data_IF_634081330958
#
_entry.id   IF_634081330958
#
_cell.length_a   1.000
_cell.length_b   1.000
_cell.length_c   1.000
_cell.angle_alpha   90.00
_cell.angle_beta   90.00
_cell.angle_gamma   90.00
#
_symmetry.space_group_name_H-M   'P 1'
#
loop_
_entity.id
_entity.type
_entity.pdbx_description
1 polymer ?
#
# COMPACT_ATOMS: atom_id res chain seq x y z
N UNK A 1 2.03 -22.79 19.67
CA UNK A 1 0.57 -22.08 19.12
C UNK A 1 0.33 -20.74 18.17
N UNK A 2 1.22 -20.56 17.57
CA UNK A 2 1.71 -19.66 16.38
C UNK A 2 2.05 -20.61 14.91
N UNK A 3 2.06 -21.30 14.58
CA UNK A 3 2.51 -22.25 14.05
C UNK A 3 1.42 -22.49 12.94
N UNK A 4 0.06 -22.86 13.40
CA UNK A 4 -1.01 -23.52 13.20
C UNK A 4 -1.93 -22.22 12.49
N UNK A 5 -1.65 -20.78 12.76
CA UNK A 5 -2.99 -20.23 11.99
C UNK A 5 -2.49 -19.35 10.21
N UNK A 6 -1.15 -19.79 10.25
CA UNK A 6 -0.36 -19.56 8.70
C UNK A 6 -1.01 -20.52 7.61
N UNK A 7 -1.46 -21.28 7.79
CA UNK A 7 -1.85 -22.46 6.35
C UNK A 7 -3.50 -22.12 5.71
N UNK A 8 -4.08 -21.52 6.19
CA UNK A 8 -5.74 -20.96 5.62
C UNK A 8 -5.70 -20.03 4.73
N UNK A 9 -4.39 -19.12 4.92
CA UNK A 9 -4.38 -17.96 4.20
C UNK A 9 -4.81 -18.22 2.66
N UNK A 10 -5.78 -17.68 2.19
CA UNK A 10 -5.76 -17.46 0.61
C UNK A 10 -4.69 -17.03 -0.24
N UNK A 11 -4.72 -17.64 -1.49
CA UNK A 11 -3.62 -17.47 -2.33
C UNK A 11 -3.21 -15.82 -2.29
N UNK A 12 -4.24 -15.04 -2.36
CA UNK A 12 -4.41 -13.54 -2.68
C UNK A 12 -3.57 -12.99 -0.82
N UNK A 13 -3.71 -13.79 -0.43
CA UNK A 13 -2.96 -13.36 1.16
C UNK A 13 -1.55 -13.73 1.38
N UNK A 14 -1.26 -15.05 0.60
CA UNK A 14 -0.21 -15.04 0.90
C UNK A 14 1.04 -14.04 -0.50
N UNK A 15 0.07 -13.53 -1.27
CA UNK A 15 0.54 -13.21 -2.71
C UNK A 15 0.82 -11.38 -1.47
N UNK A 16 0.17 -11.05 -0.99
CA UNK A 16 0.32 -9.88 -0.18
C UNK A 16 1.35 -10.11 0.41
N UNK A 17 1.79 -10.27 1.41
CA UNK A 17 2.88 -11.18 2.43
C UNK A 17 3.85 -11.25 1.53
N UNK A 18 3.95 -11.76 0.80
CA UNK A 18 5.17 -12.13 -0.02
C UNK A 18 5.86 -10.70 -0.64
N UNK A 19 4.84 -9.85 -0.99
CA UNK A 19 5.47 -8.76 -1.24
C UNK A 19 5.65 -7.68 -0.51
N UNK A 20 5.05 -7.72 0.67
CA UNK A 20 5.10 -6.73 2.04
C UNK A 20 6.95 -6.63 2.88
N UNK A 21 7.37 -8.57 2.59
CA UNK A 21 8.63 -8.25 2.76
C UNK A 21 9.71 -8.04 1.37
N UNK A 22 9.15 -7.70 0.47
CA UNK A 22 10.21 -7.55 -0.62
C UNK A 22 10.26 -5.92 -0.69
N UNK A 23 8.87 -5.67 -0.38
CA UNK A 23 8.59 -3.94 -0.91
C UNK A 23 8.43 -3.27 0.67
N UNK A 24 8.54 -1.91 0.10
CA UNK A 24 7.89 -0.70 1.19
C UNK A 24 6.81 -0.95 1.92
N UNK A 25 5.61 -1.71 1.70
CA UNK A 25 4.52 -1.76 1.49
C UNK A 25 3.88 -2.08 2.79
N UNK A 26 3.28 -1.35 4.15
CA UNK A 26 2.76 -2.04 5.30
C UNK A 26 1.23 -2.85 5.19
N UNK A 27 1.80 -3.80 5.97
CA UNK A 27 -0.13 -4.55 5.74
C UNK A 27 -0.73 -3.87 5.89
N UNK A 28 -1.13 -3.00 6.19
CA UNK A 28 -2.79 -2.50 6.45
C UNK A 28 -3.18 -0.99 5.78
N UNK A 29 -2.43 -0.82 4.95
CA UNK A 29 -2.15 0.16 3.92
C UNK A 29 -3.11 -0.09 2.87
N UNK A 30 -3.69 -1.39 2.54
CA UNK A 30 -4.64 -1.83 1.41
C UNK A 30 -5.61 -2.69 2.46
N UNK A 31 -7.15 -2.32 1.91
CA UNK A 31 -8.27 -2.66 2.18
C UNK A 31 -8.32 -4.23 1.65
N UNK A 32 -8.83 -4.56 2.63
CA UNK A 32 -8.71 -6.32 2.44
C UNK A 32 -9.89 -6.95 1.92
N UNK A 33 -11.42 -6.60 2.50
CA UNK A 33 -11.86 -6.86 1.79
C UNK A 33 -12.87 -7.22 1.08
N UNK A 34 -12.88 -5.93 0.32
CA UNK A 34 -13.26 -6.38 -1.54
C UNK A 34 -12.14 -7.09 -2.73
N UNK A 35 -11.18 -7.95 -1.94
CA UNK A 35 -9.90 -7.65 -3.06
C UNK A 35 -10.03 -9.41 -3.91
N UNK A 36 -9.87 -8.88 -4.96
CA UNK A 36 -10.14 -10.21 -6.08
C UNK A 36 -9.00 -10.82 -6.14
N UNK A 37 -7.92 -10.07 -6.84
CA UNK A 37 -6.69 -10.55 -7.21
C UNK A 37 -5.31 -9.07 -6.21
N UNK A 38 -4.65 -10.32 -6.39
CA UNK A 38 -3.05 -9.25 -5.77
C UNK A 38 -2.13 -9.92 -6.44
N UNK A 39 -1.47 -9.50 -7.70
CA UNK A 39 -0.54 -10.31 -8.36
C UNK A 39 1.11 -9.30 -7.99
N UNK A 40 1.76 -10.36 -8.52
CA UNK A 40 3.89 -9.91 -8.18
C UNK A 40 4.10 -10.27 -9.26
N UNK A 41 4.88 -9.93 -10.31
CA UNK A 41 5.69 -10.02 -10.88
C UNK A 41 7.09 -9.75 -10.79
N UNK A 42 7.93 -10.53 -10.16
CA UNK A 42 9.15 -10.32 -9.90
C UNK A 42 10.26 -9.96 -10.91
N UNK A 43 10.33 -10.95 -11.59
CA UNK A 43 11.03 -10.47 -12.69
C UNK A 43 11.12 -9.14 -13.26
N UNK A 44 9.71 -8.42 -13.81
CA UNK A 44 9.45 -7.04 -13.66
C UNK A 44 9.03 -6.21 -13.33
N UNK A 45 9.33 -6.47 -11.77
CA UNK A 45 9.29 -5.74 -10.45
C UNK A 45 7.65 -5.19 -10.59
N UNK A 46 6.71 -5.25 -11.14
CA UNK A 46 5.55 -4.86 -10.96
C UNK A 46 4.41 -5.39 -10.05
N UNK A 47 3.91 -5.16 -9.35
CA UNK A 47 2.72 -5.13 -8.64
C UNK A 47 1.53 -4.74 -8.80
N UNK A 48 0.21 -5.20 -9.04
CA UNK A 48 -1.32 -5.26 -9.02
C UNK A 48 -2.18 -5.76 -8.26
N UNK A 49 -3.04 -5.03 -7.69
CA UNK A 49 -4.17 -5.22 -6.49
C UNK A 49 -5.27 -4.76 -7.36
N UNK A 50 -6.74 -6.04 -7.47
CA UNK A 50 -7.76 -5.60 -8.46
C UNK A 50 -8.94 -5.92 -7.19
N UNK A 51 -9.78 -4.90 -7.26
CA UNK A 51 -10.93 -5.08 -5.82
C UNK A 51 -12.23 -4.68 -6.86
N UNK A 52 -13.18 -5.12 -5.87
CA UNK A 52 -14.58 -5.03 -6.64
C UNK A 52 -15.14 -3.59 -6.99
N UNK A 53 -14.84 -2.82 -6.41
CA UNK A 53 -15.49 -1.49 -6.37
C UNK A 53 -14.26 -0.52 -5.65
N UNK A 54 -13.87 0.77 -5.95
CA UNK A 54 -13.43 2.00 -5.48
C UNK A 54 -13.44 1.77 -3.68
N UNK A 55 -12.50 1.94 -2.97
CA UNK A 55 -12.50 2.58 -1.73
C UNK A 55 -11.98 3.24 -1.25
N UNK A 56 -13.27 4.66 -0.29
CA UNK A 56 -12.07 5.22 0.60
C UNK A 56 -12.05 4.70 1.77
N UNK A 57 -11.03 5.28 2.37
CA UNK A 57 -10.42 4.96 3.59
C UNK A 57 -9.61 6.24 4.45
N UNK A 58 -9.75 5.82 5.53
CA UNK A 58 -9.30 7.40 7.06
C UNK A 58 -8.51 6.68 7.78
N UNK A 59 -7.21 6.57 7.83
CA UNK A 59 -6.15 6.13 8.54
C UNK A 59 -6.23 7.29 9.26
N UNK A 60 -6.73 6.88 10.77
CA UNK A 60 -7.22 7.59 11.50
C UNK A 60 -6.00 8.31 12.92
N UNK A 61 -4.75 7.75 12.85
CA UNK A 61 -3.36 7.81 13.24
C UNK A 61 -2.91 8.98 13.02
N UNK A 62 -3.20 9.46 11.62
CA UNK A 62 -2.76 10.60 10.64
C UNK A 62 -3.69 10.94 9.93
N UNK A 63 -4.35 10.82 10.26
CA UNK A 63 -6.28 11.74 10.04
C UNK A 63 -6.06 11.78 8.21
N UNK A 64 -5.53 10.83 7.80
CA UNK A 64 -5.46 11.21 6.57
C UNK A 64 -6.92 10.22 5.44
N UNK A 65 -7.41 10.85 4.43
CA UNK A 65 -8.31 10.19 3.64
C UNK A 65 -7.68 9.87 2.36
N UNK A 66 -7.76 8.52 2.33
CA UNK A 66 -6.73 7.82 1.06
C UNK A 66 -7.98 7.14 0.23
N UNK A 67 -7.96 6.76 -0.89
CA UNK A 67 -9.10 6.70 -1.89
C UNK A 67 -8.17 5.30 -2.68
N UNK A 68 -8.97 4.24 -2.87
CA UNK A 68 -8.04 3.08 -3.88
C UNK A 68 -9.47 2.62 -4.69
N UNK A 69 -8.71 3.00 -6.04
CA UNK A 69 -10.01 2.56 -7.50
C UNK A 69 -9.86 0.94 -7.58
N UNK A 70 -10.38 0.49 -8.19
CA UNK A 70 -10.42 -1.16 -8.42
C UNK A 70 -9.49 -1.48 -8.83
N UNK A 71 -8.43 -0.60 -9.63
CA UNK A 71 -6.92 -1.33 -10.15
C UNK A 71 -6.22 -0.54 -9.45
N UNK A 72 -5.10 -1.02 -8.80
CA UNK A 72 -4.06 -0.23 -8.18
C UNK A 72 -3.43 -0.83 -8.87
N UNK A 73 -2.32 -0.22 -9.43
CA UNK A 73 -0.37 -0.54 -10.12
C UNK A 73 0.49 0.04 -9.23
N UNK A 74 1.54 -0.48 -9.26
CA UNK A 74 2.87 0.29 -8.77
C UNK A 74 4.11 -1.01 -9.10
N UNK A 75 5.18 -0.25 -9.73
CA UNK A 75 6.17 -0.53 -9.74
C UNK A 75 7.39 -0.94 -8.28
N UNK A 76 8.40 -2.10 -8.23
CA UNK A 76 8.49 -2.19 -6.88
C UNK A 76 10.36 -2.06 -7.35
N UNK A 77 10.94 -0.82 -6.63
CA UNK A 77 12.36 -0.62 -6.22
C UNK A 77 12.60 -1.04 -4.73
N UNK A 78 13.91 -1.39 -4.55
CA UNK A 78 14.43 -1.77 -3.33
C UNK A 78 14.43 -0.66 -2.12
N UNK A 79 12.79 -0.78 -1.47
CA UNK A 79 12.40 0.10 -0.77
C UNK A 79 11.61 1.17 -1.53
N UNK A 80 11.17 1.06 -2.01
CA UNK A 80 10.33 2.34 -3.11
C UNK A 80 9.66 1.18 -4.27
N UNK A 81 7.98 2.22 -4.22
CA UNK A 81 7.10 2.25 -4.87
C UNK A 81 6.92 3.47 -6.05
N UNK A 82 6.93 3.12 -6.81
CA UNK A 82 6.89 3.84 -8.07
C UNK A 82 6.03 3.93 -8.93
N UNK A 83 5.78 4.97 -9.59
CA UNK A 83 4.28 5.17 -10.74
C UNK A 83 3.17 4.20 -10.79
N UNK A 84 3.08 4.12 -9.25
CA UNK A 84 2.01 4.03 -8.43
C UNK A 84 0.37 4.70 -8.89
N UNK A 85 -0.52 4.01 -9.24
CA UNK A 85 -2.14 4.24 -10.31
C UNK A 85 -2.87 3.68 -8.82
N UNK A 86 -4.11 4.32 -9.25
CA UNK A 86 -5.02 3.89 -8.25
C UNK A 86 -5.33 4.52 -7.22
N UNK A 87 -4.06 5.22 -6.97
CA UNK A 87 -4.50 5.32 -5.39
C UNK A 87 -4.26 7.00 -5.31
N UNK A 88 -4.90 7.79 -4.31
CA UNK A 88 -5.37 8.59 -4.28
C UNK A 88 -5.07 9.36 -2.53
N UNK A 89 -4.62 10.58 -2.15
CA UNK A 89 -4.90 11.22 -1.04
C UNK A 89 -5.59 12.21 -1.29
N UNK A 90 -6.58 12.80 0.56
CA UNK A 90 -7.31 14.01 0.29
C UNK A 90 -6.05 14.86 1.09
N UNK A 91 -5.55 15.88 0.04
CA UNK A 91 -5.04 17.07 0.91
C UNK A 91 -5.63 18.70 0.62
N UNK A 92 -5.47 19.32 1.79
CA UNK A 92 -6.47 20.11 1.86
C UNK A 92 -8.47 19.68 1.45
N UNK A 93 -8.18 20.23 0.23
CA UNK A 93 -10.12 20.08 -0.39
C UNK A 93 -10.21 19.41 -1.81
N UNK A 94 -8.66 19.13 -1.81
CA UNK A 94 -8.75 18.40 -3.50
C UNK A 94 -7.92 16.81 -3.11
N UNK A 95 -8.61 15.77 -4.39
CA UNK A 95 -7.97 14.39 -4.66
C UNK A 95 -6.26 14.32 -4.96
N UNK A 96 -5.24 14.22 -4.89
CA UNK A 96 -4.40 14.26 -5.33
C UNK A 96 -3.72 12.62 -5.60
N UNK A 97 -3.45 12.60 -6.75
CA UNK A 97 -2.64 10.66 -7.17
C UNK A 97 -1.30 10.85 -6.40
N UNK A 98 -1.40 9.67 -5.96
CA UNK A 98 -0.20 9.18 -5.14
C UNK A 98 0.77 8.70 -6.32
N UNK A 99 1.85 8.85 -6.28
CA UNK A 99 2.74 8.34 -7.14
C UNK A 99 4.23 7.36 -7.00
N UNK A 100 4.40 7.90 -5.72
CA UNK A 100 5.56 7.19 -5.14
C UNK A 100 4.83 6.98 -3.68
N UNK A 101 5.70 5.88 -3.08
CA UNK A 101 6.12 5.93 -1.92
C UNK A 101 7.20 4.92 -1.76
N UNK A 102 8.00 5.38 -0.31
CA UNK A 102 9.27 5.01 -0.21
C UNK A 102 9.42 5.26 1.66
N UNK A 103 10.62 4.25 1.68
CA UNK A 103 11.58 4.70 3.01
C UNK A 103 12.68 5.35 2.65
N UNK A 104 12.95 6.54 3.47
CA UNK A 104 14.17 7.41 3.04
C UNK A 104 15.39 7.06 3.34
N UNK A 105 15.49 5.79 4.65
CA UNK A 105 16.62 4.74 4.63
C UNK A 105 15.77 3.79 5.11
N UNK A 106 16.61 2.19 4.70
CA UNK A 106 16.26 1.16 5.06
C UNK A 106 16.13 0.73 6.49
N UNK A 107 16.66 1.67 7.53
CA UNK A 107 16.34 1.79 8.88
C UNK A 107 15.01 3.17 9.57
N UNK A 108 14.95 3.27 8.54
CA UNK A 108 13.53 4.41 8.16
C UNK A 108 12.06 3.95 9.27
N UNK A 109 11.55 4.38 10.29
CA UNK A 109 10.27 3.80 10.83
C UNK A 109 9.17 4.72 10.29
N UNK A 110 9.51 5.70 9.05
CA UNK A 110 8.79 6.61 8.04
C UNK A 110 8.87 6.05 6.97
N UNK A 111 7.58 6.37 6.00
CA UNK A 111 7.48 6.20 5.24
C UNK A 111 6.29 7.61 4.59
N UNK A 112 7.25 8.09 3.61
CA UNK A 112 7.07 9.49 2.59
C UNK A 112 6.47 8.87 1.03
N UNK A 113 5.20 9.26 1.09
CA UNK A 113 4.42 9.58 -0.21
C UNK A 113 4.31 10.75 -1.08
N UNK A 114 4.68 10.95 -2.42
CA UNK A 114 4.66 11.91 -2.89
C UNK A 114 3.96 11.70 -3.79
N UNK A 115 2.88 12.81 -4.23
CA UNK A 115 1.76 13.33 -5.02
C UNK A 115 2.34 13.61 -6.58
N UNK A 116 1.53 13.27 -7.42
CA UNK A 116 1.89 13.94 -9.05
C UNK A 116 2.34 15.17 -9.03
N UNK A 117 1.31 16.34 -8.14
CA UNK A 117 2.18 17.63 -8.16
C UNK A 117 3.07 17.81 -7.47
N UNK A 118 4.06 17.04 -6.65
CA UNK A 118 5.24 17.27 -6.40
C UNK A 118 5.21 17.23 -4.72
N UNK A 119 3.73 17.23 -4.02
CA UNK A 119 3.82 17.78 -2.52
C UNK A 119 4.14 16.07 -1.80
N UNK A 120 5.08 15.93 -0.52
CA UNK A 120 5.14 15.17 -0.20
C UNK A 120 4.69 15.17 1.40
N UNK A 121 4.41 14.17 1.80
CA UNK A 121 4.01 13.88 3.37
C UNK A 121 4.67 12.53 4.01
N UNK A 122 5.40 12.70 5.23
CA UNK A 122 5.93 11.68 5.42
C UNK A 122 5.35 10.70 7.18
N UNK A 123 4.81 9.82 7.47
CA UNK A 123 4.64 9.25 8.06
C UNK A 123 5.18 8.28 8.79
N UNK A 124 4.77 7.85 10.40
CA UNK A 124 5.65 6.70 10.72
C UNK A 124 5.25 5.41 9.87
N UNK A 125 5.28 4.06 9.88
CA UNK A 125 4.74 3.23 9.25
C UNK A 125 3.38 2.23 10.17
N UNK A 126 4.22 2.51 11.61
CA UNK A 126 2.83 2.04 12.24
C UNK A 126 1.49 2.42 12.28
N UNK A 127 1.80 4.06 11.75
CA UNK A 127 0.33 4.22 11.63
C UNK A 127 -0.55 4.05 10.35
N UNK A 128 -0.09 2.77 9.72
CA UNK A 128 -0.70 1.78 8.52
C UNK A 128 -0.82 0.44 8.98
N UNK A 129 -0.05 0.22 10.23
CA UNK A 129 -0.19 -1.25 10.12
C UNK A 129 -2.05 -1.71 10.39
N UNK A 130 -2.29 -2.77 10.48
CA UNK A 130 -3.36 -3.29 10.82
C UNK A 130 -3.79 -3.17 12.49
N UNK A 131 -4.68 -2.27 12.73
CA UNK A 131 -5.19 -2.02 14.36
C UNK A 131 -6.13 -3.53 14.37
N UNK A 132 -5.62 -3.93 15.36
CA UNK A 132 -6.41 -5.79 15.68
C UNK A 132 -7.86 -4.88 15.72
#
# INVERSE_FOLDING_TARGET
MAQRSFEEMSSVRRSQYNCSKSCVFPQGALPMEDMEEFGYNREAGFVWLIQKKKKDHVFKQIKRAVSYAPEVTAFVEQYKLKKMTGVKTKELLLWLSVVEVYLDKPTSEKLTFKTGTGLSDSFPASAFELNE
#
